data_IF_625333288203
#
_entry.id   IF_625333288203
#
_cell.length_a   1.000
_cell.length_b   1.000
_cell.length_c   1.000
_cell.angle_alpha   90.00
_cell.angle_beta   90.00
_cell.angle_gamma   90.00
#
_symmetry.space_group_name_H-M   'P 1'
#
loop_
_entity.id
_entity.type
_entity.pdbx_description
1 polymer ?
#
# COMPACT_ATOMS: atom_id res chain seq x y z
N UNK A 1 5.31 6.55 10.76
CA UNK A 1 3.92 6.45 9.89
C UNK A 1 4.82 6.51 8.23
N UNK A 2 5.03 7.92 7.66
CA UNK A 2 5.67 8.07 6.60
C UNK A 2 6.86 7.65 5.75
N UNK A 3 7.24 6.52 6.80
CA UNK A 3 8.25 5.71 5.87
C UNK A 3 7.91 4.46 5.91
N UNK A 4 6.00 3.79 5.72
CA UNK A 4 5.86 2.91 5.40
C UNK A 4 5.23 3.02 4.46
N UNK A 5 5.27 4.43 3.96
CA UNK A 5 4.41 4.91 2.99
C UNK A 5 4.57 3.87 1.65
N UNK A 6 5.78 3.72 1.45
CA UNK A 6 5.74 2.42 -0.06
C UNK A 6 4.96 1.40 0.67
N UNK A 7 5.82 0.61 1.50
CA UNK A 7 4.51 -0.67 2.06
C UNK A 7 3.38 -0.62 2.03
N UNK A 8 2.75 0.64 2.85
CA UNK A 8 1.46 0.89 2.36
C UNK A 8 0.79 0.74 0.96
N UNK A 9 1.68 1.76 0.12
CA UNK A 9 1.29 1.92 -1.36
C UNK A 9 0.99 0.21 -1.83
N UNK A 10 2.45 -0.24 -1.93
CA UNK A 10 2.23 -2.02 -2.36
C UNK A 10 1.27 -2.75 -1.78
N UNK A 11 1.13 -2.82 -0.41
CA UNK A 11 -0.36 -3.44 -0.01
C UNK A 11 -1.44 -3.02 -0.64
N UNK A 12 -1.93 -1.37 -1.26
CA UNK A 12 -2.75 -0.77 -1.94
C UNK A 12 -3.05 -1.25 -3.11
N UNK A 13 -1.82 -1.32 -3.70
CA UNK A 13 -1.77 -2.05 -4.81
C UNK A 13 -2.14 -3.35 -5.32
N UNK A 14 -1.98 -4.13 -4.70
CA UNK A 14 -2.33 -5.20 -4.59
C UNK A 14 -3.72 -5.80 -3.57
N UNK A 15 -4.38 -4.96 -3.23
CA UNK A 15 -6.06 -5.11 -2.44
C UNK A 15 -5.49 -5.68 -1.24
N UNK A 16 -4.37 -5.96 -0.45
CA UNK A 16 -4.04 -6.45 0.72
C UNK A 16 -5.00 -5.54 1.78
N UNK A 17 -5.59 -6.12 2.67
CA UNK A 17 -5.42 -5.64 3.45
C UNK A 17 -4.93 -5.88 5.23
N UNK A 18 -4.89 -4.15 5.21
CA UNK A 18 -4.02 -3.97 6.42
C UNK A 18 -4.67 -2.97 7.72
N UNK A 19 -3.98 -2.92 9.01
CA UNK A 19 -4.47 -2.05 9.76
C UNK A 19 -3.38 -1.52 10.82
N UNK A 20 -3.28 -0.32 11.28
CA UNK A 20 -2.19 0.23 12.20
C UNK A 20 -2.26 -0.41 13.41
N UNK A 21 -1.61 -0.69 13.86
CA UNK A 21 -1.40 -1.61 15.57
C UNK A 21 -0.07 -0.16 16.49
N UNK A 22 -0.73 0.12 17.45
CA UNK A 22 -0.04 0.78 18.22
C UNK A 22 1.74 0.06 18.43
N UNK A 23 2.93 0.98 18.85
CA UNK A 23 3.22 2.50 18.50
C UNK A 23 3.28 2.38 17.58
N UNK A 24 3.50 1.90 16.53
CA UNK A 24 3.65 2.22 14.80
C UNK A 24 4.14 0.26 14.41
N UNK A 25 2.84 0.03 14.16
CA UNK A 25 3.11 -1.60 13.50
C UNK A 25 2.29 -1.55 12.13
N UNK A 26 2.27 -2.11 11.37
CA UNK A 26 1.46 -2.68 10.43
C UNK A 26 1.02 -3.96 10.28
N UNK A 27 -0.36 -4.30 10.53
CA UNK A 27 -0.41 -5.16 10.34
C UNK A 27 -1.42 -5.65 9.35
N UNK A 28 -0.93 -7.05 8.93
CA UNK A 28 -1.07 -7.09 7.37
C UNK A 28 -1.92 -8.76 7.57
N UNK A 29 -3.30 -9.36 6.63
CA UNK A 29 -3.88 -9.79 6.61
C UNK A 29 -3.66 -10.65 5.41
N UNK A 30 -3.21 -12.18 5.01
CA UNK A 30 -2.74 -12.40 3.88
C UNK A 30 -3.37 -14.06 4.10
N UNK A 31 -3.91 -14.54 3.26
CA UNK A 31 -4.13 -15.86 3.25
C UNK A 31 -4.63 -16.81 4.95
N UNK A 32 -5.88 -16.01 5.66
CA UNK A 32 -5.91 -16.23 6.81
C UNK A 32 -4.70 -15.98 7.62
N UNK A 33 -3.83 -15.78 7.38
CA UNK A 33 -2.44 -15.43 8.09
C UNK A 33 -2.31 -13.88 8.34
N UNK A 34 -1.91 -13.34 9.76
CA UNK A 34 -1.93 -11.87 10.59
C UNK A 34 -0.47 -12.15 10.44
N UNK A 35 0.04 -11.09 9.73
CA UNK A 35 1.72 -10.76 9.26
C UNK A 35 1.99 -9.22 10.06
N UNK A 36 2.67 -9.22 10.92
CA UNK A 36 3.00 -7.82 11.88
C UNK A 36 4.45 -7.32 11.31
N UNK A 37 4.50 -6.36 10.94
CA UNK A 37 5.46 -5.10 10.19
C UNK A 37 6.03 -3.99 11.44
N UNK A 38 6.68 -4.48 11.86
CA UNK A 38 7.75 -3.44 12.88
C UNK A 38 8.27 -2.33 12.76
N UNK A 39 8.83 -2.37 11.23
CA UNK A 39 10.05 -1.25 10.70
C UNK A 39 9.42 -1.02 9.32
N UNK A 40 9.70 -0.17 8.58
CA UNK A 40 9.70 -0.52 7.00
C UNK A 40 10.52 -1.60 5.65
N UNK A 41 11.19 -1.59 6.25
CA UNK A 41 12.56 -2.89 5.94
C UNK A 41 11.93 -4.42 6.07
N UNK A 42 11.57 -4.67 7.76
CA UNK A 42 10.97 -5.97 7.64
C UNK A 42 9.34 -5.96 6.56
N UNK A 43 8.95 -4.52 6.05
CA UNK A 43 7.50 -4.58 5.38
C UNK A 43 8.48 -5.32 3.70
N UNK A 44 9.31 -4.89 3.40
CA UNK A 44 9.80 -4.82 2.32
C UNK A 44 10.40 -5.74 1.98
N UNK A 45 10.62 -6.51 2.78
CA UNK A 45 11.54 -7.64 3.16
C UNK A 45 10.30 -9.15 2.68
N UNK A 46 9.27 -8.68 3.67
CA UNK A 46 7.97 -9.58 3.33
C UNK A 46 6.91 -9.61 2.19
N UNK A 47 7.00 -7.87 1.71
CA UNK A 47 6.17 -8.04 0.40
C UNK A 47 7.22 -8.92 -0.65
N UNK A 48 8.90 -8.64 -0.32
CA UNK A 48 9.35 -9.17 -1.39
C UNK A 48 9.30 -10.81 -1.78
N UNK A 49 9.70 -11.27 -0.56
CA UNK A 49 9.27 -12.58 0.34
C UNK A 49 7.45 -13.58 -0.86
N UNK A 50 6.96 -12.49 -0.31
CA UNK A 50 5.24 -12.67 -1.16
C UNK A 50 5.04 -12.41 -2.62
N UNK A 51 6.48 -11.94 -2.97
CA UNK A 51 6.38 -11.98 -4.77
C UNK A 51 5.52 -10.64 -5.09
N UNK A 52 5.64 -9.65 -4.17
CA UNK A 52 5.27 -8.11 -4.59
C UNK A 52 6.38 -6.96 -4.95
N UNK A 53 6.59 -6.35 -5.64
CA UNK A 53 7.90 -5.76 -5.81
C UNK A 53 7.29 -4.40 -5.73
N UNK A 54 8.64 -3.57 -5.77
CA UNK A 54 8.47 -2.04 -5.92
C UNK A 54 8.24 -1.58 -6.69
N UNK A 55 8.19 -1.88 -8.08
CA UNK A 55 7.32 -1.53 -9.43
C UNK A 55 6.32 -1.33 -9.43
N UNK A 56 5.00 -2.30 -8.68
CA UNK A 56 3.71 -2.15 -8.58
C UNK A 56 3.45 -0.97 -7.89
N UNK A 57 3.98 -0.29 -6.57
CA UNK A 57 3.73 0.88 -5.77
C UNK A 57 3.48 2.07 -7.36
N UNK A 58 4.51 2.09 -7.99
CA UNK A 58 4.28 3.25 -9.06
C UNK A 58 3.18 2.90 -9.92
N UNK A 59 2.56 2.22 -10.27
CA UNK A 59 1.24 1.98 -10.66
C UNK A 59 -0.09 2.54 -10.06
N UNK A 60 -0.20 3.03 -8.65
CA UNK A 60 -1.15 3.23 -7.31
C UNK A 60 -1.08 4.72 -7.36
N UNK A 61 0.22 5.11 -7.99
CA UNK A 61 0.31 7.20 -7.90
C UNK A 61 -0.40 7.42 -9.62
N UNK A 62 -1.41 6.81 -9.91
CA UNK A 62 -2.23 7.65 -10.84
C UNK A 62 -2.99 9.05 -10.02
N UNK A 63 -2.76 9.89 -10.31
CA UNK A 63 -3.59 10.66 -9.62
C UNK A 63 -5.07 10.62 -9.80
N UNK A 64 -6.19 10.25 -9.62
CA UNK A 64 -7.33 10.39 -9.81
C UNK A 64 -7.27 11.17 -10.79
N UNK A 65 -8.19 10.67 -12.30
CA UNK A 65 -8.70 10.99 -13.03
C UNK A 65 -9.76 12.40 -12.19
N UNK A 66 -8.72 12.99 -12.40
CA UNK A 66 -9.70 14.44 -12.09
C UNK A 66 -10.56 14.55 -13.41
N UNK A 67 -11.72 14.30 -12.81
CA UNK A 67 -13.03 14.62 -14.05
C UNK A 67 -13.08 15.70 -13.82
N UNK A 68 -12.12 16.39 -15.18
CA UNK A 68 -12.64 17.61 -15.31
C UNK A 68 -14.02 17.21 -15.63
N UNK A 69 -14.30 18.59 -14.74
CA UNK A 69 -16.05 18.83 -15.38
C UNK A 69 -15.76 19.97 -15.69
N UNK A 70 -16.29 19.17 -17.55
CA UNK A 70 -16.10 20.03 -18.72
C UNK A 70 -17.48 21.19 -18.42
N UNK A 71 -17.28 22.20 -18.24
CA UNK A 71 -17.92 23.12 -18.73
C UNK A 71 -18.63 23.61 -19.84
N UNK A 72 -18.78 22.05 -20.70
CA UNK A 72 -19.12 22.65 -22.11
C UNK A 72 -20.32 23.50 -21.75
N UNK A 73 -20.25 24.97 -22.46
CA UNK A 73 -21.48 25.32 -23.30
C UNK A 73 -23.14 25.58 -22.32
N UNK A 74 -23.12 26.76 -22.11
CA UNK A 74 -24.52 27.34 -22.30
C UNK A 74 -24.14 29.29 -22.36
#
# INVERSE_FOLDING_TARGET
RKEFSQVINTLRAHGLRFRWGFPTKVIVTKDNTTQVITSPEDGLRKLQAWGFSDQDAERTTSPSKRIQLDWHKA
#
